data_IF_798617616785
#
_entry.id   IF_798617616785
#
_cell.length_a   1.000
_cell.length_b   1.000
_cell.length_c   1.000
_cell.angle_alpha   90.00
_cell.angle_beta   90.00
_cell.angle_gamma   90.00
#
_symmetry.space_group_name_H-M   'P 1'
#
loop_
_entity.id
_entity.type
_entity.pdbx_description
1 polymer ?
#
# COMPACT_ATOMS: atom_id res chain seq x y z
N UNK A 1 30.46 62.29 50.35
CA UNK A 1 29.04 61.59 50.20
C UNK A 1 28.28 61.21 49.33
N UNK A 2 28.51 59.75 48.82
CA UNK A 2 27.69 59.44 47.37
C UNK A 2 26.09 59.27 47.59
N UNK A 3 25.37 58.99 47.10
CA UNK A 3 25.69 57.39 45.79
C UNK A 3 24.94 57.73 44.57
N UNK A 4 25.82 57.03 43.56
CA UNK A 4 25.89 55.51 43.26
C UNK A 4 24.54 55.38 42.80
N UNK A 5 24.13 55.18 40.93
CA UNK A 5 23.18 54.66 40.14
C UNK A 5 23.52 52.74 40.00
N UNK A 6 22.74 52.16 40.35
CA UNK A 6 22.27 50.95 40.13
C UNK A 6 22.44 50.24 38.88
N UNK A 7 24.01 49.93 38.11
CA UNK A 7 23.55 49.04 37.28
C UNK A 7 23.19 47.44 38.08
N UNK A 8 21.69 46.81 37.59
CA UNK A 8 21.24 45.61 37.81
C UNK A 8 20.22 45.31 37.19
N UNK A 9 20.05 44.22 36.17
CA UNK A 9 18.74 43.49 36.54
C UNK A 9 17.90 43.43 34.99
N UNK A 10 18.81 43.71 33.66
CA UNK A 10 17.94 43.48 32.56
C UNK A 10 18.69 42.33 31.27
N UNK A 11 20.06 41.74 31.67
CA UNK A 11 21.29 41.05 30.83
C UNK A 11 20.73 39.70 31.66
N UNK A 12 19.96 38.69 32.04
CA UNK A 12 19.70 37.50 32.58
C UNK A 12 18.56 36.66 32.24
N UNK A 13 17.78 37.30 31.13
CA UNK A 13 16.69 36.20 30.66
C UNK A 13 16.83 36.02 29.31
N UNK A 14 17.91 36.48 28.87
CA UNK A 14 18.03 36.48 26.97
C UNK A 14 18.98 35.16 27.03
N UNK A 15 19.43 34.89 27.72
CA UNK A 15 20.32 33.67 27.42
C UNK A 15 18.86 31.51 28.30
N UNK A 16 18.27 32.17 28.67
CA UNK A 16 17.99 30.81 28.72
C UNK A 16 16.75 30.60 28.17
N UNK A 17 16.20 31.21 27.14
CA UNK A 17 15.12 31.23 26.06
C UNK A 17 15.70 30.50 24.82
N UNK A 18 16.93 30.64 24.77
CA UNK A 18 17.37 29.96 23.29
C UNK A 18 17.86 28.37 23.35
N UNK A 19 17.84 27.96 24.33
CA UNK A 19 18.27 26.14 25.26
C UNK A 19 17.12 25.20 25.56
N UNK A 20 15.76 26.66 25.58
CA UNK A 20 14.81 25.71 25.98
C UNK A 20 13.95 25.04 24.66
N UNK A 21 14.10 25.70 23.51
CA UNK A 21 13.33 25.58 22.23
C UNK A 21 13.44 24.36 21.22
N UNK A 22 14.41 23.54 21.74
CA UNK A 22 15.04 22.26 20.78
C UNK A 22 14.28 20.98 21.74
N UNK A 23 14.23 20.98 22.56
CA UNK A 23 13.45 19.89 23.50
C UNK A 23 12.15 20.01 23.55
N UNK A 24 10.91 20.39 23.29
CA UNK A 24 9.65 20.00 23.22
C UNK A 24 9.01 19.66 22.13
N UNK A 25 9.85 19.46 20.96
CA UNK A 25 9.46 19.07 19.83
C UNK A 25 9.70 17.13 19.42
N UNK A 26 10.19 16.67 20.72
CA UNK A 26 10.49 15.62 20.39
C UNK A 26 9.21 14.51 20.96
N UNK A 27 8.33 15.37 21.96
CA UNK A 27 7.55 14.78 23.04
C UNK A 27 6.19 14.94 22.37
N UNK A 28 6.08 14.69 21.14
CA UNK A 28 4.78 14.85 20.43
C UNK A 28 4.65 14.45 18.81
N UNK A 29 5.23 13.17 18.82
CA UNK A 29 5.20 12.40 17.40
C UNK A 29 4.54 10.79 18.10
N UNK A 30 3.05 10.77 18.15
CA UNK A 30 2.60 9.45 18.86
C UNK A 30 3.24 8.26 18.03
N UNK A 31 4.18 7.79 18.33
CA UNK A 31 4.35 6.20 18.47
C UNK A 31 3.64 5.49 18.00
N UNK A 32 2.92 5.33 17.11
CA UNK A 32 2.49 4.18 16.74
C UNK A 32 3.37 3.18 17.27
N UNK A 33 2.43 2.61 18.52
CA UNK A 33 2.99 1.15 18.75
C UNK A 33 2.47 0.51 17.79
N UNK A 34 3.22 -0.65 17.51
CA UNK A 34 2.56 -1.32 16.55
C UNK A 34 2.21 -2.27 17.70
N UNK A 35 0.83 -2.41 17.10
CA UNK A 35 -0.21 -3.70 18.15
C UNK A 35 0.57 -4.65 17.77
N UNK A 36 0.99 -5.64 18.91
CA UNK A 36 1.50 -6.94 18.65
C UNK A 36 -0.18 -7.85 18.85
N UNK A 37 -0.25 -7.47 17.84
CA UNK A 37 -1.74 -8.57 17.50
C UNK A 37 -1.52 -9.69 17.44
N UNK A 38 -1.95 -10.53 18.80
CA UNK A 38 -1.90 -12.10 19.01
C UNK A 38 -2.83 -12.53 17.72
N UNK A 39 -2.57 -13.16 16.99
CA UNK A 39 -3.51 -13.87 15.36
C UNK A 39 -4.01 -14.86 16.67
N UNK A 40 -5.17 -14.33 16.53
CA UNK A 40 -6.52 -15.40 16.96
C UNK A 40 -7.31 -16.00 15.24
N UNK A 41 -6.80 -17.57 15.45
CA UNK A 41 -7.29 -18.59 14.45
C UNK A 41 -8.73 -18.34 14.30
N UNK A 42 -9.20 -18.01 12.86
CA UNK A 42 -10.83 -18.25 12.60
C UNK A 42 -11.10 -19.42 13.42
N UNK A 43 -12.29 -19.94 13.70
CA UNK A 43 -12.96 -21.28 13.70
C UNK A 43 -12.71 -22.37 12.54
N UNK A 44 -12.71 -23.94 13.10
CA UNK A 44 -12.27 -24.65 11.39
C UNK A 44 -13.15 -25.00 10.33
N UNK A 45 -14.50 -24.33 10.57
CA UNK A 45 -15.40 -24.91 9.47
C UNK A 45 -15.08 -23.13 9.28
N UNK A 46 -14.81 -22.14 9.46
CA UNK A 46 -14.66 -20.80 8.60
C UNK A 46 -13.32 -20.97 7.88
N UNK A 47 -11.86 -21.95 8.63
CA UNK A 47 -10.90 -22.11 7.80
C UNK A 47 -11.06 -22.55 6.41
N UNK A 48 -12.09 -24.04 6.90
CA UNK A 48 -11.97 -24.62 5.67
C UNK A 48 -13.29 -24.22 4.40
N UNK A 49 -13.87 -22.82 4.59
CA UNK A 49 -14.25 -22.14 3.71
C UNK A 49 -13.22 -21.36 3.15
N UNK A 50 -12.14 -20.80 3.86
CA UNK A 50 -11.43 -19.96 3.13
C UNK A 50 -10.71 -20.75 1.98
N UNK A 51 -10.24 -22.05 2.83
CA UNK A 51 -9.35 -23.06 1.46
C UNK A 51 -10.08 -22.91 0.28
N UNK A 52 -10.89 -23.36 0.71
CA UNK A 52 -12.38 -23.56 -0.74
C UNK A 52 -12.31 -22.30 -1.83
N UNK A 53 -12.26 -21.10 -0.94
CA UNK A 53 -12.81 -20.06 -1.59
C UNK A 53 -11.46 -19.58 -2.18
N UNK A 54 -10.01 -19.69 -1.76
CA UNK A 54 -8.53 -19.69 -2.43
C UNK A 54 -7.97 -20.68 -3.11
N UNK A 55 -8.79 -21.93 -3.23
CA UNK A 55 -8.89 -22.83 -4.54
C UNK A 55 -9.73 -22.55 -5.49
N UNK A 56 -10.44 -22.00 -5.48
CA UNK A 56 -11.65 -21.52 -6.55
C UNK A 56 -10.79 -20.44 -7.36
N UNK A 57 -10.60 -19.15 -6.41
CA UNK A 57 -9.73 -18.27 -7.07
C UNK A 57 -8.36 -18.31 -7.80
N UNK A 58 -7.49 -19.13 -7.43
CA UNK A 58 -6.29 -20.05 -8.14
C UNK A 58 -6.92 -20.83 -9.03
N UNK A 59 -7.65 -21.67 -9.61
CA UNK A 59 -8.26 -22.63 -10.82
C UNK A 59 -8.84 -21.03 -11.67
N UNK A 60 -9.61 -19.99 -11.42
CA UNK A 60 -9.87 -18.81 -11.89
C UNK A 60 -8.70 -17.91 -12.24
N UNK A 61 -7.45 -17.62 -11.76
CA UNK A 61 -6.05 -17.54 -12.00
C UNK A 61 -5.62 -18.21 -13.11
N UNK A 62 -5.51 -19.60 -13.26
CA UNK A 62 -5.06 -20.56 -13.98
C UNK A 62 -5.67 -20.19 -15.64
N UNK A 63 -6.76 -20.07 -15.86
CA UNK A 63 -7.47 -19.59 -16.64
C UNK A 63 -7.22 -18.38 -16.73
N UNK A 64 -7.43 -17.75 -16.13
CA UNK A 64 -6.51 -15.78 -16.68
C UNK A 64 -5.13 -15.80 -17.06
N UNK A 65 -4.36 -16.99 -16.41
CA UNK A 65 -2.82 -16.83 -17.15
C UNK A 65 -2.75 -17.31 -18.79
N UNK A 66 -3.84 -18.58 -18.70
CA UNK A 66 -3.56 -19.44 -19.80
C UNK A 66 -4.31 -18.38 -21.08
N UNK A 67 -5.56 -17.29 -20.74
CA UNK A 67 -5.73 -16.19 -21.45
C UNK A 67 -5.04 -14.79 -21.93
N UNK A 68 -3.23 -15.22 -21.19
CA UNK A 68 -2.77 -13.92 -21.21
C UNK A 68 -3.40 -12.90 -20.69
N UNK A 69 -4.23 -13.05 -20.03
CA UNK A 69 -4.65 -11.54 -19.18
C UNK A 69 -4.12 -11.06 -17.42
N UNK A 70 -3.24 -12.52 -16.99
CA UNK A 70 -2.61 -12.22 -15.28
C UNK A 70 -1.48 -12.83 -16.13
N UNK A 71 -0.12 -11.65 -15.25
CA UNK A 71 1.20 -11.27 -15.58
C UNK A 71 1.28 -10.96 -14.01
N UNK A 72 1.69 -11.63 -12.96
CA UNK A 72 1.58 -11.31 -11.40
C UNK A 72 3.12 -10.86 -11.49
N UNK A 73 3.51 -9.81 -10.06
CA UNK A 73 4.52 -9.68 -9.62
C UNK A 73 4.70 -10.57 -8.34
N UNK A 74 3.87 -10.65 -8.14
CA UNK A 74 4.04 -11.41 -6.28
C UNK A 74 4.13 -13.21 -6.91
N UNK A 75 4.94 -13.91 -5.71
CA UNK A 75 4.72 -15.48 -5.62
C UNK A 75 3.52 -15.78 -5.34
N UNK A 76 2.74 -15.09 -4.44
CA UNK A 76 1.28 -15.29 -4.03
C UNK A 76 0.38 -14.81 -5.13
N UNK A 77 -0.54 -15.90 -4.96
CA UNK A 77 -2.00 -15.97 -5.39
C UNK A 77 -2.55 -13.68 -5.47
N UNK A 78 -2.82 -13.28 -6.32
CA UNK A 78 -3.29 -11.98 -6.26
C UNK A 78 -4.73 -11.95 -5.95
N UNK A 79 -5.75 -12.50 -4.91
CA UNK A 79 -7.58 -11.97 -5.53
C UNK A 79 -7.80 -10.81 -6.01
N UNK A 80 -7.39 -9.90 -5.53
CA UNK A 80 -8.01 -9.06 -6.32
C UNK A 80 -7.91 -8.47 -7.94
N UNK A 81 -6.65 -9.32 -8.34
CA UNK A 81 -5.76 -9.22 -9.57
C UNK A 81 -7.11 -10.73 -10.46
N UNK A 82 -7.11 -11.55 -9.78
CA UNK A 82 -8.36 -12.38 -10.28
C UNK A 82 -9.57 -12.05 -10.50
N UNK A 83 -10.29 -11.24 -9.40
CA UNK A 83 -11.79 -10.55 -9.28
C UNK A 83 -12.05 -9.93 -10.50
N UNK A 84 -11.22 -9.05 -10.64
CA UNK A 84 -11.22 -7.75 -11.62
C UNK A 84 -11.00 -8.60 -13.02
N UNK A 85 -10.55 -9.57 -13.24
CA UNK A 85 -10.89 -10.32 -14.88
C UNK A 85 -9.22 -10.36 -15.17
N UNK A 86 -8.14 -10.27 -14.43
CA UNK A 86 -6.97 -10.12 -14.99
C UNK A 86 -5.90 -8.95 -14.30
N UNK A 87 -4.89 -9.22 -14.19
CA UNK A 87 -4.30 -7.80 -14.21
C UNK A 87 -2.38 -8.24 -15.04
N UNK A 88 -2.24 -7.66 -15.28
CA UNK A 88 -0.82 -7.80 -16.05
C UNK A 88 0.34 -6.53 -15.58
N UNK A 89 0.51 -6.99 -13.75
CA UNK A 89 1.43 -5.71 -13.07
C UNK A 89 2.59 -5.60 -13.14
N UNK A 90 3.53 -6.70 -13.95
CA UNK A 90 4.58 -6.63 -14.96
C UNK A 90 4.63 -5.42 -15.53
N UNK A 91 3.84 -5.17 -16.65
CA UNK A 91 3.70 -4.32 -17.72
C UNK A 91 3.39 -3.26 -16.84
N UNK A 92 2.84 -2.90 -16.15
CA UNK A 92 2.06 -2.09 -15.08
C UNK A 92 3.61 -1.40 -14.21
N UNK A 93 4.61 -2.05 -13.41
CA UNK A 93 5.28 -1.48 -13.12
C UNK A 93 6.84 -1.40 -14.04
N UNK A 94 6.82 -1.97 -15.37
CA UNK A 94 7.45 -1.43 -16.44
C UNK A 94 7.43 0.29 -16.89
N UNK A 95 5.84 0.05 -17.29
CA UNK A 95 5.44 1.58 -17.31
C UNK A 95 5.40 2.86 -16.39
N UNK A 96 5.36 2.55 -15.07
CA UNK A 96 5.07 3.30 -13.78
C UNK A 96 3.52 3.62 -13.55
N UNK A 97 2.79 2.71 -14.24
CA UNK A 97 1.49 3.10 -14.01
C UNK A 97 0.75 2.52 -12.17
N UNK A 98 1.88 2.07 -11.30
CA UNK A 98 1.65 1.80 -10.12
C UNK A 98 0.98 0.65 -10.24
N UNK A 99 0.53 -0.01 -8.89
CA UNK A 99 0.23 -1.04 -8.82
C UNK A 99 -1.62 -1.20 -7.93
N UNK A 100 -2.28 -2.42 -7.73
CA UNK A 100 -2.99 -2.56 -6.78
C UNK A 100 -2.84 -2.75 -5.35
N UNK A 101 -3.57 -2.35 -4.65
CA UNK A 101 -3.41 -2.39 -2.91
C UNK A 101 -3.05 -3.65 -2.30
N UNK A 102 -3.41 -4.81 -3.39
CA UNK A 102 -2.79 -6.14 -2.68
C UNK A 102 -1.07 -6.72 -3.37
N UNK A 103 -0.61 -6.20 -4.26
CA UNK A 103 0.07 -6.53 -5.35
C UNK A 103 1.21 -5.53 -4.19
N UNK A 104 1.13 -3.41 -3.84
CA UNK A 104 1.65 -3.24 -3.25
C UNK A 104 2.33 -3.82 -2.01
N UNK A 105 1.07 -3.76 -0.88
CA UNK A 105 1.19 -4.86 0.32
C UNK A 105 2.48 -5.69 -0.07
N UNK A 106 1.85 -6.84 -0.63
CA UNK A 106 2.93 -8.20 -0.95
C UNK A 106 4.74 -7.74 -1.84
N UNK A 107 4.47 -7.03 -2.26
CA UNK A 107 5.76 -6.03 -2.70
C UNK A 107 6.99 -5.60 -1.71
N UNK A 108 6.06 -5.15 -0.59
CA UNK A 108 6.19 -4.28 0.44
C UNK A 108 7.07 -5.72 1.56
N UNK A 109 6.18 -6.21 1.64
CA UNK A 109 6.05 -7.98 2.76
C UNK A 109 7.04 -8.49 2.03
N UNK A 110 8.23 -8.30 0.84
CA UNK A 110 8.76 -9.30 0.03
C UNK A 110 8.63 -10.42 -0.35
N UNK A 111 7.34 -10.24 -0.60
CA UNK A 111 6.42 -11.49 -1.53
C UNK A 111 6.34 -11.00 -3.28
N UNK A 112 7.46 -10.22 -3.40
CA UNK A 112 8.25 -10.48 -4.97
C UNK A 112 8.23 -11.57 -5.67
N UNK A 113 7.84 -11.85 -7.38
CA UNK A 113 8.68 -13.07 -7.74
C UNK A 113 10.10 -12.35 -7.61
N UNK A 114 11.10 -13.75 -7.89
CA UNK A 114 12.72 -13.44 -8.51
C UNK A 114 12.75 -12.25 -8.82
N UNK A 115 12.35 -12.22 -9.94
CA UNK A 115 12.45 -11.35 -10.89
C UNK A 115 12.09 -9.59 -10.97
N UNK A 116 11.17 -9.62 -10.51
CA UNK A 116 10.92 -8.38 -9.94
C UNK A 116 12.19 -8.07 -8.68
N UNK A 117 12.23 -9.36 -7.76
CA UNK A 117 12.50 -8.53 -6.20
C UNK A 117 14.22 -8.36 -6.95
N UNK A 118 14.77 -8.84 -7.77
CA UNK A 118 16.36 -8.33 -8.24
C UNK A 118 16.20 -6.50 -8.39
N UNK A 119 15.16 -6.00 -8.73
CA UNK A 119 14.58 -4.56 -9.43
C UNK A 119 14.51 -3.96 -8.21
N UNK A 120 13.63 -4.29 -7.07
CA UNK A 120 13.57 -3.52 -5.79
C UNK A 120 14.36 -3.07 -5.00
N UNK A 121 13.77 -1.67 -4.99
CA UNK A 121 15.23 -1.03 -3.57
C UNK A 121 14.40 -0.11 -3.14
N UNK A 122 14.62 0.78 -2.10
CA UNK A 122 13.88 1.36 -1.06
C UNK A 122 14.93 2.82 -1.35
N UNK A 123 14.37 3.81 -0.91
CA UNK A 123 15.16 5.59 -1.12
C UNK A 123 14.68 5.83 0.05
N UNK A 124 15.81 6.92 0.11
CA UNK A 124 15.87 7.68 1.81
C UNK A 124 14.85 7.60 2.81
N UNK A 125 13.84 7.64 1.96
CA UNK A 125 12.53 7.91 3.18
C UNK A 125 11.90 6.35 3.49
N UNK A 126 12.64 5.13 2.92
CA UNK A 126 11.74 3.84 2.82
C UNK A 126 10.70 3.46 1.91
N UNK A 127 10.63 4.24 1.21
CA UNK A 127 9.31 3.94 -0.02
C UNK A 127 9.90 3.11 -0.69
N UNK A 128 9.25 2.06 -1.16
CA UNK A 128 9.74 0.79 -2.04
C UNK A 128 9.53 1.79 -3.86
N UNK A 129 10.71 1.31 -4.35
CA UNK A 129 10.66 1.70 -5.50
C UNK A 129 11.42 0.17 -6.51
N UNK A 130 10.86 0.33 -7.80
CA UNK A 130 11.35 -0.91 -9.24
C UNK A 130 11.88 -0.09 -9.80
N UNK A 131 13.40 -0.20 -10.57
CA UNK A 131 13.95 0.33 -11.48
C UNK A 131 13.84 2.21 -11.02
N UNK A 132 14.31 2.31 -10.11
CA UNK A 132 14.19 3.47 -9.63
C UNK A 132 13.54 4.96 -9.88
N UNK A 133 12.12 4.05 -9.94
CA UNK A 133 10.62 4.56 -9.79
C UNK A 133 10.04 4.20 -8.71
N UNK A 134 9.39 5.32 -7.50
CA UNK A 134 8.96 4.90 -6.65
C UNK A 134 7.35 4.55 -7.00
N UNK A 135 6.79 2.72 -6.28
CA UNK A 135 6.03 2.23 -6.59
C UNK A 135 4.89 3.09 -6.00
N UNK A 136 3.49 3.29 -6.47
CA UNK A 136 2.53 4.26 -6.10
C UNK A 136 1.40 3.26 -6.45
N UNK A 137 0.32 3.00 -5.73
CA UNK A 137 -1.09 2.53 -6.26
C UNK A 137 -1.60 3.29 -7.65
N UNK A 138 -2.85 2.30 -8.14
CA UNK A 138 -3.22 2.97 -9.21
C UNK A 138 -3.75 3.92 -8.59
N UNK A 139 -4.16 4.82 -10.02
CA UNK A 139 -4.95 5.89 -9.75
C UNK A 139 -6.53 5.76 -9.87
N UNK A 140 -6.91 6.61 -8.84
CA UNK A 140 -8.51 6.58 -8.51
C UNK A 140 -9.19 5.94 -10.17
N UNK A 141 -8.56 6.30 -11.10
CA UNK A 141 -9.59 6.22 -12.38
C UNK A 141 -9.27 5.07 -12.49
N UNK A 142 -8.43 4.30 -12.56
CA UNK A 142 -8.18 2.88 -12.96
C UNK A 142 -8.91 1.91 -12.06
N UNK A 143 -8.83 2.51 -10.47
CA UNK A 143 -9.91 1.69 -9.58
C UNK A 143 -11.05 1.79 -10.00
N UNK A 144 -11.87 2.71 -10.75
CA UNK A 144 -13.11 2.94 -10.94
C UNK A 144 -13.44 1.43 -12.07
N UNK A 145 -12.59 2.20 -12.85
CA UNK A 145 -12.64 1.14 -13.96
C UNK A 145 -12.64 -0.52 -13.61
N UNK A 146 -11.75 -1.29 -12.87
CA UNK A 146 -11.47 -2.35 -12.32
C UNK A 146 -12.71 -2.69 -11.21
N UNK A 147 -13.33 -2.14 -10.46
CA UNK A 147 -14.29 -2.21 -9.51
C UNK A 147 -15.59 -2.26 -10.70
N UNK A 148 -15.85 -1.83 -11.95
CA UNK A 148 -16.71 -2.06 -12.91
C UNK A 148 -16.43 -3.08 -13.29
N UNK A 149 -15.78 -3.81 -13.68
CA UNK A 149 -14.96 -4.88 -13.95
C UNK A 149 -15.31 -6.16 -12.78
N UNK A 150 -14.37 -5.95 -11.68
CA UNK A 150 -14.96 -6.87 -11.01
C UNK A 150 -16.71 -7.24 -10.40
N UNK A 151 -17.34 -6.08 -10.16
CA UNK A 151 -19.10 -6.36 -10.13
C UNK A 151 -19.76 -6.98 -11.38
N UNK A 152 -18.97 -6.43 -12.71
CA UNK A 152 -19.76 -7.75 -13.63
C UNK A 152 -19.38 -9.09 -13.30
N UNK A 153 -18.51 -9.59 -13.62
CA UNK A 153 -17.86 -10.75 -13.69
C UNK A 153 -18.09 -11.54 -11.72
N UNK A 154 -18.61 -11.07 -11.02
CA UNK A 154 -19.00 -11.54 -9.55
C UNK A 154 -20.58 -11.76 -9.51
N UNK A 155 -21.05 -10.62 -10.35
CA UNK A 155 -22.42 -11.04 -10.16
C UNK A 155 -23.26 -11.92 -11.48
N UNK A 156 -22.23 -13.14 -12.11
CA UNK A 156 -22.60 -13.75 -13.01
C UNK A 156 -23.18 -13.80 -14.34
N UNK A 157 -22.82 -12.19 -14.83
CA UNK A 157 -23.24 -11.50 -15.87
C UNK A 157 -22.19 -11.55 -16.94
N UNK A 158 -21.36 -12.74 -17.74
CA UNK A 158 -20.75 -12.54 -18.86
C UNK A 158 -21.23 -11.38 -19.51
N UNK A 159 -20.06 -10.34 -20.01
CA UNK A 159 -20.83 -9.47 -20.41
C UNK A 159 -21.27 -9.54 -22.03
N UNK A 160 -22.62 -9.51 -21.93
CA UNK A 160 -23.65 -9.38 -23.08
C UNK A 160 -24.81 -8.09 -22.93
N UNK A 161 -23.56 -6.76 -23.16
CA UNK A 161 -24.35 -4.92 -23.53
C UNK A 161 -25.56 -4.78 -22.49
N UNK A 162 -24.84 -4.15 -21.97
CA UNK A 162 -26.45 -2.89 -21.85
C UNK A 162 -25.17 -1.54 -21.53
N UNK A 163 -25.32 -0.86 -22.97
CA UNK A 163 -24.73 0.63 -22.72
C UNK A 163 -25.47 1.15 -21.63
N UNK A 164 -24.91 1.77 -20.89
CA UNK A 164 -25.84 2.95 -19.91
C UNK A 164 -26.49 4.32 -21.00
N UNK A 165 -27.81 3.95 -20.77
CA UNK A 165 -28.48 5.61 -21.13
C UNK A 165 -27.43 6.97 -20.43
N UNK A 166 -27.15 7.66 -20.89
CA UNK A 166 -26.84 8.85 -21.21
C UNK A 166 -28.06 9.34 -20.18
N UNK A 167 -27.38 10.28 -19.36
CA UNK A 167 -28.38 11.42 -18.91
C UNK A 167 -27.08 12.60 -18.63
#
# INVERSE_FOLDING_TARGET
>A
MPPSLKFAGAVSCLILAFGAGVSWQKAMVPQIAAQDEQFQAPSEDTVKKIVVAYDSLRAAMEGLKQEQRYVPATKSLNPYGVIVGGLDVVSDLESGRGVDPYTFAALYSGDATDEIATHLTKDEEGRLMYKNRVIRMYPISRFKKLEGQRISLTSGKSGATEAAPEN
#
